data_IF_113917729938
#
_entry.id   IF_113917729938
#
_cell.length_a   1.000
_cell.length_b   1.000
_cell.length_c   1.000
_cell.angle_alpha   90.00
_cell.angle_beta   90.00
_cell.angle_gamma   90.00
#
_symmetry.space_group_name_H-M   'P 1'
#
loop_
_entity.id
_entity.type
_entity.pdbx_description
1 polymer ?
#
# COMPACT_ATOMS: atom_id res chain seq x y z
N UNK A 1 -93.00 21.22 -12.13
CA UNK A 1 -92.15 21.34 -10.68
C UNK A 1 -91.11 20.69 -11.29
N UNK A 2 -89.89 21.62 -11.52
CA UNK A 2 -88.71 21.06 -11.67
C UNK A 2 -88.07 21.04 -9.83
N UNK A 3 -87.39 20.12 -9.44
CA UNK A 3 -86.56 19.76 -8.17
C UNK A 3 -85.08 20.12 -8.80
N UNK A 4 -84.42 21.58 -7.98
CA UNK A 4 -83.41 21.63 -8.15
C UNK A 4 -82.56 20.96 -7.33
N UNK A 5 -81.30 19.78 -7.72
CA UNK A 5 -80.62 18.74 -6.78
C UNK A 5 -79.11 20.02 -6.59
N UNK A 6 -78.83 20.58 -5.27
CA UNK A 6 -77.95 21.05 -5.11
C UNK A 6 -76.67 20.17 -4.74
N UNK A 7 -75.54 20.26 -5.16
CA UNK A 7 -74.44 19.30 -5.10
C UNK A 7 -73.50 20.53 -4.34
N UNK A 8 -73.38 19.59 -2.99
CA UNK A 8 -72.58 20.32 -2.34
C UNK A 8 -70.86 19.49 -3.01
N UNK A 9 -70.07 21.04 -3.10
CA UNK A 9 -68.67 20.52 -3.51
C UNK A 9 -67.88 20.70 -2.42
N UNK A 10 -67.20 19.97 -1.16
CA UNK A 10 -66.39 20.25 -0.46
C UNK A 10 -65.02 20.02 -1.21
N UNK A 11 -64.64 21.10 -0.99
CA UNK A 11 -63.32 21.36 -1.47
C UNK A 11 -62.31 21.21 0.06
N UNK A 12 -61.37 20.07 -0.01
CA UNK A 12 -60.13 20.04 0.96
C UNK A 12 -58.93 20.70 0.39
N UNK A 13 -58.80 22.02 0.99
CA UNK A 13 -57.35 22.77 1.16
C UNK A 13 -56.70 21.72 1.78
N UNK A 14 -55.69 20.81 1.19
CA UNK A 14 -54.68 20.25 1.21
C UNK A 14 -53.75 21.63 1.83
N UNK A 15 -53.28 21.56 2.96
CA UNK A 15 -51.67 22.90 2.95
C UNK A 15 -50.59 22.36 3.19
N UNK A 16 -49.87 22.44 2.15
CA UNK A 16 -48.59 21.67 2.47
C UNK A 16 -47.77 23.07 2.84
N UNK A 17 -47.72 22.30 4.03
CA UNK A 17 -46.65 22.98 4.83
C UNK A 17 -45.33 22.48 4.38
N UNK A 18 -44.70 23.71 3.57
CA UNK A 18 -43.21 23.65 3.18
C UNK A 18 -42.48 23.91 4.55
N UNK A 19 -42.21 22.12 4.96
CA UNK A 19 -41.17 22.48 6.34
C UNK A 19 -39.72 22.75 5.00
N UNK A 20 -39.50 24.43 5.63
CA UNK A 20 -37.84 24.70 5.42
C UNK A 20 -37.35 23.94 5.80
N UNK A 21 -36.32 23.39 5.44
CA UNK A 21 -35.60 22.19 6.41
C UNK A 21 -33.90 23.54 6.35
N UNK A 22 -33.39 23.98 7.18
CA UNK A 22 -32.55 24.99 7.37
C UNK A 22 -31.32 23.78 6.60
N UNK A 23 -30.70 24.71 5.74
CA UNK A 23 -29.81 24.19 4.80
C UNK A 23 -28.64 24.65 6.60
N UNK A 24 -28.52 23.59 7.39
CA UNK A 24 -27.16 23.68 8.24
C UNK A 24 -26.32 22.94 7.25
N UNK A 25 -25.84 24.21 6.39
CA UNK A 25 -24.23 24.66 5.95
C UNK A 25 -23.45 24.24 7.43
N UNK A 26 -22.97 23.10 7.91
CA UNK A 26 -21.74 22.87 8.49
C UNK A 26 -20.73 23.19 7.34
N UNK A 27 -20.40 24.62 7.51
CA UNK A 27 -18.92 24.64 7.28
C UNK A 27 -18.17 24.12 8.65
N UNK A 28 -17.53 23.17 8.14
CA UNK A 28 -16.92 21.79 8.37
C UNK A 28 -15.49 22.74 8.33
N UNK A 29 -14.90 23.76 9.61
CA UNK A 29 -13.80 24.05 9.13
C UNK A 29 -12.74 22.64 8.86
N UNK A 30 -12.87 22.75 7.13
CA UNK A 30 -11.27 21.79 6.52
C UNK A 30 -10.48 22.47 7.35
N UNK A 31 -9.89 21.46 8.75
CA UNK A 31 -8.51 21.88 9.04
C UNK A 31 -7.16 21.59 8.20
N UNK A 32 -7.12 22.77 7.50
CA UNK A 32 -6.10 23.06 6.42
C UNK A 32 -4.64 22.06 7.27
N UNK A 33 -4.70 20.95 6.94
CA UNK A 33 -3.01 20.02 7.25
C UNK A 33 -2.47 20.67 6.27
N UNK A 34 -1.38 21.58 6.97
CA UNK A 34 -0.58 21.99 6.29
C UNK A 34 1.32 21.10 6.32
N UNK A 35 1.24 20.87 5.09
CA UNK A 35 2.63 19.81 5.66
C UNK A 35 3.86 20.67 5.00
N UNK A 36 5.23 20.63 6.11
CA UNK A 36 5.62 21.36 5.71
C UNK A 36 7.32 20.17 4.81
N UNK A 37 7.79 20.67 3.41
CA UNK A 37 7.97 18.86 3.15
C UNK A 37 9.64 19.32 2.91
N UNK A 38 10.70 18.98 3.02
CA UNK A 38 11.74 18.76 2.64
C UNK A 38 11.95 17.71 1.20
N UNK A 39 13.02 18.01 0.28
CA UNK A 39 13.03 17.26 -0.70
C UNK A 39 14.62 16.92 -0.76
N UNK A 40 14.89 15.37 -0.89
CA UNK A 40 16.26 15.19 -0.88
C UNK A 40 16.22 14.16 -2.10
N UNK A 41 18.01 14.51 -2.59
CA UNK A 41 17.77 13.53 -4.10
C UNK A 41 18.22 11.84 -3.43
N UNK A 42 17.91 10.88 -4.02
CA UNK A 42 18.41 9.49 -4.15
C UNK A 42 18.80 8.79 -5.42
N UNK A 43 20.00 9.53 -6.44
CA UNK A 43 19.52 9.34 -7.65
C UNK A 43 20.33 7.35 -7.71
N UNK A 44 21.15 6.98 -6.92
CA UNK A 44 21.79 5.44 -6.66
C UNK A 44 20.65 4.46 -6.39
N UNK A 45 19.68 5.16 -5.79
CA UNK A 45 18.41 3.96 -5.53
C UNK A 45 17.19 4.17 -5.92
N UNK A 46 17.12 4.99 -6.69
CA UNK A 46 16.03 5.22 -8.42
C UNK A 46 16.11 4.09 -9.16
N UNK A 47 15.25 3.33 -9.37
CA UNK A 47 14.97 2.34 -10.17
C UNK A 47 14.67 2.94 -12.16
N UNK A 48 15.48 2.92 -12.63
CA UNK A 48 15.43 3.16 -13.82
C UNK A 48 15.79 1.84 -15.02
N UNK A 49 14.76 1.77 -15.45
CA UNK A 49 14.54 0.45 -16.46
C UNK A 49 14.20 1.18 -18.44
N UNK A 50 14.32 0.15 -18.72
CA UNK A 50 13.70 0.54 -20.60
C UNK A 50 11.83 0.53 -20.39
N UNK A 51 11.52 0.17 -19.34
CA UNK A 51 10.07 0.48 -19.10
C UNK A 51 9.22 1.33 -18.10
N UNK A 52 10.51 2.00 -17.88
CA UNK A 52 10.11 3.42 -17.08
C UNK A 52 11.20 3.55 -15.74
N UNK A 53 10.14 4.00 -14.90
CA UNK A 53 10.95 4.64 -13.50
C UNK A 53 9.58 4.22 -12.15
N UNK A 54 10.86 3.75 -11.23
CA UNK A 54 10.25 3.33 -9.98
C UNK A 54 11.03 3.71 -8.77
N UNK A 55 10.54 4.20 -7.53
CA UNK A 55 11.06 4.80 -6.32
C UNK A 55 11.72 3.18 -5.70
N UNK A 56 12.59 3.47 -4.49
CA UNK A 56 13.28 2.73 -4.29
C UNK A 56 12.42 2.58 -2.77
N UNK A 57 12.17 1.06 -2.48
CA UNK A 57 11.67 0.58 -0.51
C UNK A 57 12.32 0.93 0.05
N UNK A 58 12.28 1.49 1.10
CA UNK A 58 12.42 1.86 2.22
C UNK A 58 12.48 1.43 3.37
N UNK A 59 13.45 1.08 4.12
CA UNK A 59 13.16 0.81 5.72
C UNK A 59 13.92 1.16 6.61
N UNK A 60 13.84 1.61 7.71
CA UNK A 60 14.36 2.70 8.89
C UNK A 60 15.50 1.64 9.49
N UNK A 61 16.54 2.05 9.59
CA UNK A 61 17.54 1.40 10.97
C UNK A 61 17.43 2.28 12.16
N UNK A 62 17.53 3.84 11.82
CA UNK A 62 17.71 4.54 13.04
C UNK A 62 17.34 6.14 12.75
N UNK A 63 17.19 7.23 13.57
CA UNK A 63 16.69 8.43 13.31
C UNK A 63 17.42 9.46 11.74
N UNK A 64 18.48 9.03 11.70
CA UNK A 64 18.90 9.30 10.15
C UNK A 64 19.71 8.51 9.36
N UNK A 65 19.74 6.96 9.94
CA UNK A 65 19.74 5.79 8.62
C UNK A 65 19.28 5.32 8.16
N UNK A 66 18.72 5.38 6.70
CA UNK A 66 17.45 4.05 6.08
C UNK A 66 18.39 3.04 5.31
N UNK A 67 17.81 1.90 5.23
CA UNK A 67 17.98 0.88 3.66
C UNK A 67 16.92 1.14 2.84
N UNK A 68 17.53 1.53 1.22
CA UNK A 68 17.17 2.02 0.31
C UNK A 68 17.43 0.48 -0.79
N UNK A 69 16.22 0.27 -1.40
CA UNK A 69 16.06 -1.19 -2.46
C UNK A 69 15.65 -0.47 -3.61
N UNK A 70 16.92 -0.81 -4.61
CA UNK A 70 16.40 -0.58 -5.84
C UNK A 70 17.64 -0.47 -6.58
N UNK A 71 18.06 0.89 -7.17
CA UNK A 71 18.80 1.04 -8.01
C UNK A 71 18.69 0.67 -9.24
N UNK A 72 20.14 0.97 -9.90
CA UNK A 72 19.74 0.03 -11.50
C UNK A 72 20.25 -1.23 -11.42
N UNK A 73 18.98 -1.90 -12.14
CA UNK A 73 18.86 -3.38 -11.82
C UNK A 73 17.77 -3.81 -11.11
N UNK A 74 17.19 -2.80 -9.98
CA UNK A 74 15.89 -2.89 -8.92
C UNK A 74 16.28 -4.15 -7.96
N UNK A 75 17.83 -4.73 -7.58
CA UNK A 75 17.98 -5.36 -6.44
C UNK A 75 19.25 -5.08 -5.97
N UNK A 76 19.53 -3.84 -5.78
CA UNK A 76 20.39 -3.64 -4.98
C UNK A 76 20.04 -2.61 -3.47
N UNK A 77 21.23 -3.20 -2.92
CA UNK A 77 20.62 -2.11 -1.38
C UNK A 77 21.54 -1.27 -1.09
N UNK A 78 20.98 -0.04 -0.76
CA UNK A 78 22.18 0.89 -0.09
C UNK A 78 21.68 1.70 1.29
N UNK A 79 22.46 2.25 1.66
CA UNK A 79 22.53 3.10 2.92
C UNK A 79 22.31 4.05 2.69
N UNK A 80 20.89 4.62 2.84
CA UNK A 80 21.01 6.18 3.17
C UNK A 80 20.88 7.23 4.51
N UNK A 81 22.10 7.84 4.31
CA UNK A 81 22.01 8.88 5.86
C UNK A 81 21.47 10.27 5.64
N UNK A 82 20.30 10.61 6.27
CA UNK A 82 20.07 11.73 5.94
C UNK A 82 20.53 13.20 6.46
N UNK A 83 21.24 12.72 7.38
CA UNK A 83 22.32 14.09 7.90
C UNK A 83 23.28 14.42 7.28
N UNK A 84 23.84 13.62 6.30
CA UNK A 84 24.82 13.94 5.52
C UNK A 84 24.76 14.07 3.73
N UNK A 85 23.43 13.58 3.42
CA UNK A 85 22.32 13.47 2.35
C UNK A 85 23.58 12.21 1.53
N UNK A 86 23.76 11.26 1.80
CA UNK A 86 24.93 10.41 1.31
C UNK A 86 24.51 8.91 1.24
N UNK A 87 24.61 8.08 -0.04
CA UNK A 87 23.53 7.18 -0.75
C UNK A 87 24.93 6.08 -0.81
N UNK A 88 25.38 5.22 0.23
CA UNK A 88 25.96 4.06 -0.31
C UNK A 88 25.54 3.03 -0.72
N UNK A 89 26.22 2.15 -1.75
CA UNK A 89 25.50 0.76 -1.91
C UNK A 89 26.17 -0.17 -0.98
N UNK A 90 25.37 -1.14 -0.36
CA UNK A 90 25.88 -2.26 0.28
C UNK A 90 26.42 -3.62 0.04
N UNK A 91 25.22 -3.87 -1.46
CA UNK A 91 25.62 -5.42 -2.77
C UNK A 91 24.02 -5.47 -2.98
N UNK A 92 23.60 -6.24 -3.22
CA UNK A 92 22.84 -6.97 -4.41
C UNK A 92 22.24 -8.15 -3.58
N UNK A 93 20.62 -7.82 -3.56
CA UNK A 93 19.97 -9.03 -2.83
C UNK A 93 19.85 -10.56 -3.64
N UNK A 94 20.06 -10.05 -5.34
CA UNK A 94 19.10 -11.22 -5.99
C UNK A 94 20.58 -11.04 -7.48
N UNK A 95 20.81 -11.80 -8.60
CA UNK A 95 21.71 -11.82 -9.72
C UNK A 95 21.17 -10.98 -10.63
N UNK A 96 21.62 -10.43 -11.35
CA UNK A 96 21.04 -9.52 -12.55
C UNK A 96 20.14 -10.55 -13.48
N UNK A 97 20.57 -12.17 -13.62
CA UNK A 97 20.06 -13.54 -14.30
C UNK A 97 18.64 -13.17 -13.79
N UNK A 98 17.87 -12.89 -12.12
CA UNK A 98 17.10 -12.74 -12.04
C UNK A 98 15.90 -12.35 -12.27
N UNK A 99 16.43 -11.51 -13.19
CA UNK A 99 14.79 -9.87 -13.55
C UNK A 99 15.31 -9.90 -14.73
N UNK A 100 14.23 -9.36 -15.53
CA UNK A 100 14.03 -8.89 -16.98
C UNK A 100 14.47 -7.23 -16.40
N UNK A 101 14.61 -6.42 -17.37
CA UNK A 101 15.09 -5.26 -17.76
C UNK A 101 13.35 -4.42 -17.57
N UNK A 102 13.31 -4.11 -16.57
CA UNK A 102 11.24 -4.32 -16.59
C UNK A 102 11.42 -3.15 -14.81
N UNK A 103 11.27 -2.27 -14.79
CA UNK A 103 11.06 -1.25 -13.58
C UNK A 103 10.62 -2.39 -12.42
N UNK A 104 9.47 -2.96 -12.94
CA UNK A 104 8.66 -4.10 -11.54
C UNK A 104 9.18 -4.98 -11.39
N UNK A 105 10.38 -5.84 -12.02
CA UNK A 105 11.84 -6.43 -10.99
C UNK A 105 12.20 -5.68 -10.11
N UNK A 106 11.81 -4.86 -9.11
CA UNK A 106 12.92 -4.18 -7.91
C UNK A 106 12.27 -4.62 -6.81
N UNK A 107 12.99 -4.34 -5.99
CA UNK A 107 12.45 -4.64 -4.40
C UNK A 107 11.42 -4.12 -4.18
N UNK A 108 10.36 -4.99 -3.45
CA UNK A 108 9.06 -4.65 -3.52
C UNK A 108 9.09 -4.02 -2.17
N UNK A 109 9.84 -4.72 -0.89
CA UNK A 109 10.13 -4.28 0.34
C UNK A 109 10.94 -4.45 1.11
N UNK A 110 11.38 -4.02 2.11
CA UNK A 110 12.57 -4.19 3.37
C UNK A 110 11.47 -4.17 4.54
N UNK A 111 11.66 -5.63 5.46
CA UNK A 111 11.47 -5.69 6.38
C UNK A 111 12.58 -5.67 7.67
N UNK A 112 12.91 -5.05 8.47
CA UNK A 112 13.88 -4.67 9.16
C UNK A 112 13.80 -5.75 10.86
N UNK A 113 13.93 -6.97 10.74
CA UNK A 113 14.03 -7.70 11.81
C UNK A 113 14.78 -7.61 13.26
N UNK A 114 15.80 -7.54 12.88
CA UNK A 114 17.05 -7.27 14.09
C UNK A 114 18.29 -6.17 13.63
N UNK A 115 18.48 -5.12 14.95
CA UNK A 115 19.88 -4.51 14.34
C UNK A 115 20.44 -4.71 15.90
N UNK A 116 21.59 -4.76 15.56
CA UNK A 116 23.25 -4.11 16.66
C UNK A 116 24.31 -4.40 16.02
N UNK A 117 24.90 -2.77 15.87
CA UNK A 117 25.40 -1.54 16.03
C UNK A 117 25.45 -1.47 14.70
N UNK A 118 26.71 -1.93 13.90
CA UNK A 118 26.64 -1.43 12.22
C UNK A 118 25.87 -2.83 11.66
N UNK A 119 25.38 -3.65 12.08
CA UNK A 119 24.98 -5.25 11.29
C UNK A 119 23.44 -5.42 11.59
N UNK A 120 22.43 -5.67 10.98
CA UNK A 120 20.88 -6.19 10.67
C UNK A 120 20.67 -7.13 9.95
N UNK A 121 19.69 -7.76 10.33
CA UNK A 121 18.84 -9.34 10.19
C UNK A 121 17.66 -8.56 9.31
N UNK A 122 17.57 -8.97 8.15
CA UNK A 122 16.42 -8.24 7.34
C UNK A 122 15.69 -9.54 6.59
N UNK A 123 14.78 -9.44 6.32
CA UNK A 123 13.86 -9.81 4.67
C UNK A 123 13.34 -8.91 4.02
N UNK A 124 13.95 -9.52 2.87
CA UNK A 124 13.36 -8.29 1.39
C UNK A 124 12.28 -9.31 0.72
N UNK A 125 11.31 -8.59 -0.01
CA UNK A 125 10.59 -9.41 -0.91
C UNK A 125 10.71 -8.56 -2.51
N UNK A 126 10.54 -9.59 -3.39
CA UNK A 126 11.29 -8.99 -4.67
C UNK A 126 10.39 -10.31 -5.61
N UNK A 127 10.23 -9.92 -6.67
CA UNK A 127 9.65 -10.68 -8.00
C UNK A 127 10.78 -11.54 -8.18
N UNK A 128 10.98 -12.28 -8.46
CA UNK A 128 12.19 -13.26 -9.37
C UNK A 128 11.52 -14.28 -10.51
N UNK A 129 12.33 -13.88 -11.79
CA UNK A 129 12.21 -14.70 -12.70
C UNK A 129 13.15 -15.92 -12.97
N UNK A 130 12.20 -16.93 -13.26
CA UNK A 130 13.17 -18.31 -13.60
C UNK A 130 13.13 -18.29 -15.28
N UNK A 131 14.47 -18.30 -15.31
CA UNK A 131 15.13 -18.45 -16.79
C UNK A 131 14.48 -19.55 -17.52
N UNK A 132 14.67 -20.86 -16.71
CA UNK A 132 14.83 -21.93 -17.18
C UNK A 132 13.06 -22.45 -17.33
N UNK A 133 12.04 -21.77 -16.52
CA UNK A 133 10.67 -22.07 -16.21
C UNK A 133 9.86 -20.90 -17.17
N UNK A 134 10.76 -19.80 -17.65
CA UNK A 134 9.80 -18.45 -18.18
C UNK A 134 9.06 -18.05 -16.89
N UNK A 135 8.89 -17.90 -15.88
CA UNK A 135 8.41 -17.16 -15.10
C UNK A 135 8.47 -16.63 -13.94
N UNK A 136 7.75 -16.02 -13.11
CA UNK A 136 7.82 -15.04 -12.12
C UNK A 136 7.04 -15.70 -10.97
N UNK A 137 7.82 -15.89 -9.78
CA UNK A 137 7.48 -15.96 -8.11
C UNK A 137 7.46 -14.84 -7.56
N UNK A 138 7.05 -14.35 -6.61
CA UNK A 138 7.27 -13.48 -5.33
C UNK A 138 7.99 -14.15 -4.26
N UNK A 139 9.38 -13.85 -4.16
CA UNK A 139 10.49 -14.22 -3.14
C UNK A 139 10.56 -13.13 -1.60
N UNK A 140 10.22 -13.73 -0.64
CA UNK A 140 10.72 -13.46 0.42
C UNK A 140 12.21 -13.76 0.91
N UNK A 141 13.39 -13.42 1.15
CA UNK A 141 14.69 -13.52 1.09
C UNK A 141 14.79 -13.37 2.32
N UNK A 142 15.50 -13.72 3.22
CA UNK A 142 16.45 -13.44 4.56
C UNK A 142 18.12 -13.37 4.61
N UNK A 143 18.09 -12.27 4.95
CA UNK A 143 19.25 -11.71 4.74
C UNK A 143 20.12 -11.36 5.97
N UNK A 144 21.26 -10.99 6.25
CA UNK A 144 22.01 -10.11 6.94
C UNK A 144 23.24 -9.00 6.35
N UNK A 145 22.83 -8.13 6.75
CA UNK A 145 23.49 -6.80 6.16
C UNK A 145 24.22 -6.40 7.30
N UNK A 146 25.40 -5.76 6.72
CA UNK A 146 26.50 -5.22 7.51
C UNK A 146 26.56 -3.81 6.37
N UNK A 147 26.39 -2.87 7.42
CA UNK A 147 26.45 -1.38 6.65
C UNK A 147 27.36 -0.51 7.38
N UNK A 148 28.28 -0.82 7.90
CA UNK A 148 29.80 -0.36 8.48
C UNK A 148 30.76 -0.56 7.14
N UNK A 149 31.77 0.45 7.65
CA UNK A 149 33.26 0.11 6.81
C UNK A 149 33.48 -0.97 5.66
N UNK A 150 33.27 -1.79 6.24
CA UNK A 150 32.79 -3.29 5.35
C UNK A 150 31.60 -3.48 4.84
N UNK A 151 30.89 -2.96 4.05
CA UNK A 151 29.40 -3.29 3.54
C UNK A 151 29.74 -4.89 3.07
N UNK A 152 28.68 -5.29 3.38
CA UNK A 152 28.01 -6.72 2.68
C UNK A 152 27.06 -6.81 3.53
N UNK A 153 26.16 -7.72 2.14
CA UNK A 153 24.40 -8.46 1.99
C UNK A 153 25.43 -9.57 2.10
N UNK A 154 24.91 -10.68 2.72
CA UNK A 154 24.62 -11.79 2.94
C UNK A 154 23.46 -12.66 3.07
N UNK A 155 23.16 -13.70 1.96
CA UNK A 155 21.85 -14.25 2.11
C UNK A 155 21.70 -15.21 3.15
N UNK A 156 21.08 -15.70 4.12
CA UNK A 156 20.67 -16.49 4.97
C UNK A 156 19.94 -17.61 4.28
N UNK A 157 18.92 -17.64 3.38
CA UNK A 157 17.60 -18.53 2.63
C UNK A 157 16.84 -17.70 2.39
N UNK A 158 15.93 -18.36 1.86
CA UNK A 158 14.19 -18.18 1.73
C UNK A 158 13.14 -18.18 2.37
N UNK A 159 12.83 -17.81 2.88
CA UNK A 159 11.30 -17.87 3.80
C UNK A 159 10.12 -18.20 2.78
N UNK A 160 9.96 -17.55 2.03
CA UNK A 160 8.91 -17.59 0.90
C UNK A 160 9.38 -17.74 -0.42
N UNK A 161 8.10 -18.72 -1.06
CA UNK A 161 7.89 -18.44 -3.06
C UNK A 161 6.89 -18.76 -2.99
N UNK A 162 6.31 -17.82 -3.98
CA UNK A 162 5.01 -17.99 -4.40
C UNK A 162 4.57 -18.94 -5.11
N UNK A 163 3.37 -19.97 -5.29
CA UNK A 163 3.27 -20.77 -6.12
C UNK A 163 1.34 -20.65 -6.60
N UNK A 164 1.78 -20.35 -7.93
CA UNK A 164 2.38 -20.95 -8.67
C UNK A 164 3.78 -20.09 -9.34
N UNK A 165 4.77 -20.21 -9.99
CA UNK A 165 4.93 -19.49 -10.96
C UNK A 165 4.70 -19.38 -12.12
N UNK A 166 4.02 -17.83 -12.43
CA UNK A 166 3.51 -17.19 -13.50
C UNK A 166 4.06 -16.86 -14.60
N UNK A 167 3.47 -16.60 -16.15
CA UNK A 167 4.02 -16.14 -17.14
C UNK A 167 4.86 -14.99 -16.74
N UNK A 168 5.71 -13.99 -17.58
CA UNK A 168 6.21 -12.91 -17.02
C UNK A 168 5.62 -11.90 -17.71
N UNK A 169 4.51 -12.15 -18.76
CA UNK A 169 3.59 -10.80 -18.51
C UNK A 169 2.48 -10.37 -17.40
N UNK A 170 2.83 -10.97 -16.33
CA UNK A 170 1.73 -11.48 -15.24
C UNK A 170 2.30 -10.03 -14.11
N UNK A 171 3.27 -9.70 -14.59
CA UNK A 171 4.63 -9.04 -12.87
C UNK A 171 3.98 -8.21 -12.48
N UNK A 172 2.98 -7.57 -13.22
CA UNK A 172 2.20 -6.11 -12.65
C UNK A 172 1.79 -5.74 -11.34
N UNK A 173 1.31 -7.03 -10.71
CA UNK A 173 0.28 -7.09 -9.18
C UNK A 173 1.42 -7.30 -8.35
N UNK A 174 2.58 -7.36 -8.23
CA UNK A 174 3.49 -8.44 -7.26
C UNK A 174 2.60 -7.88 -5.66
N UNK A 175 2.30 -7.02 -5.58
CA UNK A 175 2.34 -6.68 -3.85
C UNK A 175 3.83 -6.96 -3.05
N UNK A 176 3.59 -7.70 -2.44
CA UNK A 176 5.11 -8.01 -1.59
C UNK A 176 5.30 -6.97 -0.67
N UNK A 177 4.35 -6.41 0.39
CA UNK A 177 4.37 -5.79 1.36
C UNK A 177 4.87 -6.15 2.29
N UNK A 178 5.46 -5.91 3.76
CA UNK A 178 5.88 -7.14 4.78
C UNK A 178 5.83 -5.89 6.08
N UNK A 179 5.14 -6.43 7.04
CA UNK A 179 5.03 -5.77 8.20
C UNK A 179 5.36 -6.88 8.83
N UNK A 180 6.28 -6.33 9.72
CA UNK A 180 7.33 -6.89 11.06
C UNK A 180 6.63 -7.39 12.45
N UNK A 181 5.93 -8.50 12.45
CA UNK A 181 5.43 -8.53 13.88
C UNK A 181 6.58 -9.10 14.94
N UNK A 182 7.78 -9.39 14.46
CA UNK A 182 8.82 -9.67 15.56
C UNK A 182 10.06 -10.70 14.88
N UNK A 183 11.15 -10.72 15.85
CA UNK A 183 12.47 -10.99 15.18
C UNK A 183 12.41 -12.17 13.78
N UNK A 184 11.21 -13.00 13.83
CA UNK A 184 11.03 -14.37 13.41
C UNK A 184 9.52 -14.60 12.76
N UNK A 185 8.91 -13.63 13.04
CA UNK A 185 7.63 -13.43 11.96
C UNK A 185 7.05 -12.07 11.19
N UNK A 186 7.00 -12.15 10.04
CA UNK A 186 6.44 -11.43 9.50
C UNK A 186 4.83 -11.31 8.78
N UNK A 187 4.14 -10.50 8.17
CA UNK A 187 2.81 -10.62 7.34
C UNK A 187 3.55 -10.33 6.37
N UNK A 188 3.46 -11.09 5.24
CA UNK A 188 3.53 -10.24 3.33
C UNK A 188 2.30 -10.60 2.53
N UNK A 189 1.91 -9.63 1.98
CA UNK A 189 1.24 -9.82 0.74
C UNK A 189 1.39 -10.19 -0.29
N UNK A 190 0.43 -10.76 -0.91
CA UNK A 190 1.12 -11.34 -2.37
C UNK A 190 -0.16 -10.85 -3.34
N UNK A 191 0.32 -10.75 -4.36
CA UNK A 191 -1.09 -9.68 -5.59
C UNK A 191 -1.19 -10.67 -6.44
N UNK A 192 -1.96 -10.50 -7.37
CA UNK A 192 -2.33 -11.93 -8.01
C UNK A 192 -1.66 -11.78 -9.42
N UNK A 193 -0.31 -11.24 -9.29
CA UNK A 193 0.88 -11.39 -10.39
C UNK A 193 0.11 -10.87 -11.89
N UNK A 194 -1.13 -10.43 -11.84
CA UNK A 194 -1.95 -10.33 -13.81
C UNK A 194 -2.40 -11.88 -13.87
N UNK A 195 -2.18 -13.03 -13.14
CA UNK A 195 -2.00 -14.07 -13.27
C UNK A 195 -3.97 -14.17 -14.19
N UNK A 196 -4.12 -14.74 -15.79
CA UNK A 196 -5.67 -15.28 -16.33
C UNK A 196 -6.21 -16.25 -15.89
N UNK A 197 -5.39 -16.97 -14.65
CA UNK A 197 -6.34 -18.15 -14.54
C UNK A 197 -6.68 -17.95 -12.76
N UNK A 198 -6.58 -16.60 -12.16
CA UNK A 198 -6.69 -16.37 -11.31
C UNK A 198 -8.58 -16.99 -10.55
N UNK A 199 -9.52 -16.73 -11.40
CA UNK A 199 -10.59 -17.43 -11.20
C UNK A 199 -10.41 -18.69 -10.61
N UNK A 200 -9.75 -19.44 -11.14
CA UNK A 200 -9.87 -20.75 -10.63
C UNK A 200 -8.94 -21.44 -9.53
N UNK A 201 -9.48 -21.57 -8.59
CA UNK A 201 -8.95 -21.63 -7.30
C UNK A 201 -7.67 -22.78 -7.16
N UNK A 202 -7.73 -23.60 -7.70
CA UNK A 202 -6.86 -24.74 -7.75
C UNK A 202 -5.64 -24.60 -8.66
N UNK A 203 -5.37 -23.58 -9.75
CA UNK A 203 -4.77 -22.56 -10.51
C UNK A 203 -3.78 -21.38 -9.96
N UNK A 204 -5.03 -20.70 -8.95
CA UNK A 204 -4.36 -19.28 -8.43
C UNK A 204 -3.25 -20.12 -7.67
N UNK A 205 -3.76 -21.09 -6.36
CA UNK A 205 -2.55 -21.43 -5.50
C UNK A 205 -2.42 -20.24 -4.57
N UNK A 206 -1.44 -19.44 -3.93
CA UNK A 206 -0.68 -18.97 -3.45
C UNK A 206 -1.36 -17.04 -3.74
N UNK A 207 -2.04 -17.00 -5.06
CA UNK A 207 -2.01 -15.20 -5.63
C UNK A 207 -3.19 -14.89 -4.77
N UNK A 208 -3.10 -13.75 -5.04
CA UNK A 208 -3.89 -12.77 -4.05
C UNK A 208 -4.29 -12.95 -2.79
N UNK A 209 -3.03 -13.27 -1.63
CA UNK A 209 -3.51 -14.21 -0.73
C UNK A 209 -2.40 -12.81 0.07
N UNK A 210 -2.98 -12.77 1.85
CA UNK A 210 -1.67 -12.57 2.07
C UNK A 210 -1.73 -13.60 3.26
N UNK A 211 -0.21 -13.70 4.12
CA UNK A 211 0.76 -14.74 4.55
C UNK A 211 1.17 -13.93 6.24
N UNK A 212 0.89 -15.06 6.96
CA UNK A 212 2.58 -14.67 8.17
C UNK A 212 3.39 -15.97 7.78
N UNK A 213 4.33 -15.49 7.93
CA UNK A 213 5.49 -15.99 7.61
C UNK A 213 6.74 -15.78 8.31
N UNK A 214 7.29 -17.11 8.83
CA UNK A 214 8.62 -17.16 9.29
C UNK A 214 9.25 -18.37 8.62
N UNK A 215 10.65 -18.13 9.41
CA UNK A 215 11.37 -19.39 8.23
C UNK A 215 10.97 -20.81 8.05
N UNK A 216 10.14 -20.95 8.92
CA UNK A 216 9.86 -22.64 9.18
C UNK A 216 8.73 -22.92 9.16
N UNK A 217 7.73 -22.10 9.14
CA UNK A 217 6.03 -21.38 8.67
C UNK A 217 5.81 -20.66 8.03
N UNK A 218 4.78 -20.87 6.99
CA UNK A 218 3.72 -20.59 6.24
C UNK A 218 2.18 -20.26 6.62
N UNK A 219 1.65 -19.46 7.20
CA UNK A 219 0.45 -19.78 6.95
C UNK A 219 -0.32 -18.20 6.29
N UNK A 220 -1.44 -18.62 5.35
CA UNK A 220 -2.73 -17.72 4.50
C UNK A 220 -3.31 -17.32 5.97
N UNK A 221 -3.52 -16.35 5.51
CA UNK A 221 -4.44 -15.19 6.11
C UNK A 221 -5.65 -15.19 5.74
N UNK A 222 -5.32 -14.42 4.51
CA UNK A 222 -6.81 -13.98 3.80
C UNK A 222 -6.60 -14.32 2.32
N UNK A 223 -7.06 -14.50 1.53
CA UNK A 223 -7.46 -14.27 0.20
C UNK A 223 -7.83 -13.57 -0.48
N UNK A 224 -8.49 -13.66 -1.96
CA UNK A 224 -9.34 -12.47 -2.66
C UNK A 224 -8.66 -11.05 -3.03
N UNK A 225 -7.18 -11.30 -2.83
CA UNK A 225 -7.22 -9.56 -2.93
C UNK A 225 -6.19 -9.65 -4.31
N UNK A 226 -6.32 -8.69 -5.02
CA UNK A 226 -5.57 -8.14 -6.04
C UNK A 226 -4.37 -7.37 -6.52
N UNK A 227 -3.82 -6.49 -5.45
CA UNK A 227 -3.12 -5.84 -5.78
C UNK A 227 -2.65 -5.06 -4.18
N UNK A 228 -2.21 -5.96 -2.89
CA UNK A 228 -1.99 -5.15 -1.86
C UNK A 228 -0.44 -4.52 -1.98
N UNK A 229 -0.80 -3.14 -1.69
CA UNK A 229 0.41 -2.03 -1.66
C UNK A 229 0.99 -1.39 -0.50
N UNK A 230 0.08 -1.47 0.42
CA UNK A 230 0.31 -0.93 2.06
C UNK A 230 -0.41 -2.34 2.68
N UNK A 231 0.47 -1.89 4.01
CA UNK A 231 0.67 -2.96 5.12
C UNK A 231 1.03 -2.40 6.53
N UNK A 232 -0.42 -2.49 7.38
CA UNK A 232 0.50 -1.54 8.44
C UNK A 232 -0.35 -2.67 10.08
N UNK A 233 -0.11 -2.78 11.10
CA UNK A 233 -0.34 -3.56 12.51
C UNK A 233 -0.62 -2.36 13.21
N UNK A 234 -1.83 -2.37 13.73
CA UNK A 234 -2.46 -1.18 15.06
C UNK A 234 -2.83 -2.29 16.29
N UNK A 235 -1.93 -2.44 16.77
CA UNK A 235 -2.28 -3.35 18.17
C UNK A 235 -2.17 -4.95 17.58
N UNK A 236 -3.71 -5.05 17.38
CA UNK A 236 -3.60 -6.33 17.29
C UNK A 236 -4.45 -6.54 15.37
N UNK A 237 -4.96 -5.50 15.00
CA UNK A 237 -5.59 -4.97 13.89
C UNK A 237 -4.20 -4.45 13.01
N UNK A 238 -5.00 -5.68 11.98
CA UNK A 238 -3.97 -5.25 10.40
C UNK A 238 -4.96 -4.76 9.33
N UNK A 239 -4.00 -4.00 8.66
CA UNK A 239 -4.74 -3.43 7.78
C UNK A 239 -4.01 -3.17 6.51
N UNK A 240 -4.34 -3.06 5.17
CA UNK A 240 -4.43 -3.14 4.03
C UNK A 240 -4.61 -2.26 3.06
N UNK A 241 -3.67 -1.61 2.31
CA UNK A 241 -4.18 -0.73 1.32
C UNK A 241 -4.15 -1.72 -0.18
N UNK A 242 -5.09 -1.87 -1.24
CA UNK A 242 -4.69 -2.30 -2.56
C UNK A 242 -5.70 -1.48 -3.78
N UNK A 243 -5.11 -2.01 -4.80
CA UNK A 243 -5.28 -1.04 -5.59
C UNK A 243 -6.57 -2.40 -6.31
N UNK A 244 -7.87 -1.59 -6.83
CA UNK A 244 -8.79 -2.24 -7.95
C UNK A 244 -7.94 -2.21 -9.26
N UNK A 245 -9.06 -2.52 -9.60
CA UNK A 245 -8.78 -2.46 -11.14
C UNK A 245 -9.24 -1.20 -11.76
N UNK A 246 -9.80 -0.94 -12.56
CA UNK A 246 -10.40 1.00 -12.62
C UNK A 246 -11.47 1.89 -11.86
N UNK A 247 -10.56 2.54 -11.09
CA UNK A 247 -10.73 2.66 -9.99
C UNK A 247 -11.29 1.70 -8.30
N UNK A 248 -11.68 1.45 -7.38
CA UNK A 248 -12.43 0.65 -6.32
C UNK A 248 -11.15 0.22 -5.78
N UNK A 249 -10.34 1.19 -5.24
CA UNK A 249 -9.00 0.87 -4.98
C UNK A 249 -9.43 1.09 -3.19
N UNK A 250 -9.10 -0.08 -2.51
CA UNK A 250 -9.56 -0.22 -0.87
C UNK A 250 -8.70 -0.02 0.23
N UNK A 251 -9.41 -0.07 1.18
CA UNK A 251 -8.43 0.35 2.49
C UNK A 251 -9.38 -1.12 3.31
N UNK A 252 -8.77 -2.09 3.99
CA UNK A 252 -9.10 -3.16 4.11
C UNK A 252 -8.66 -3.71 5.88
N UNK A 253 -9.49 -3.58 7.14
CA UNK A 253 -9.10 -4.52 7.85
C UNK A 253 -9.23 -6.24 7.38
N UNK A 254 -8.01 -6.76 8.01
CA UNK A 254 -7.47 -7.86 7.45
C UNK A 254 -8.18 -9.10 8.82
N UNK A 255 -8.89 -9.72 8.04
CA UNK A 255 -9.66 -10.82 9.08
C UNK A 255 -9.00 -12.24 8.90
N UNK A 256 -8.61 -12.89 9.84
CA UNK A 256 -8.70 -14.41 9.49
C UNK A 256 -9.19 -15.81 8.87
N UNK A 257 -9.00 -15.96 7.91
CA UNK A 257 -9.79 -16.76 6.93
C UNK A 257 -10.53 -15.58 5.78
N UNK A 258 -10.79 -14.40 6.05
CA UNK A 258 -11.15 -13.82 4.99
C UNK A 258 -10.93 -13.67 3.81
N UNK A 259 -12.47 -13.74 2.85
CA UNK A 259 -12.16 -13.28 1.09
C UNK A 259 -12.73 -12.33 0.92
N UNK A 260 -11.87 -11.46 0.36
CA UNK A 260 -11.89 -10.01 -0.50
C UNK A 260 -12.60 -9.54 -1.93
N UNK A 261 -12.89 -11.12 -2.24
CA UNK A 261 -13.74 -11.11 -3.34
C UNK A 261 -13.21 -11.12 -4.71
N UNK A 262 -11.66 -10.90 -4.81
CA UNK A 262 -11.41 -10.29 -5.97
C UNK A 262 -10.71 -11.93 -6.50
N UNK A 263 -11.21 -12.29 -7.68
CA UNK A 263 -11.34 -11.19 -9.26
C UNK A 263 -13.33 -11.61 -9.15
N UNK A 264 -14.06 -12.44 -8.15
CA UNK A 264 -15.35 -12.36 -8.30
C UNK A 264 -16.22 -10.52 -8.25
N UNK A 265 -15.65 -9.98 -7.32
CA UNK A 265 -16.20 -8.53 -7.33
C UNK A 265 -15.05 -7.56 -6.81
N UNK A 266 -15.57 -6.95 -7.50
CA UNK A 266 -14.80 -5.12 -7.00
C UNK A 266 -15.64 -4.21 -7.16
N UNK A 267 -15.06 -2.93 -6.53
CA UNK A 267 -15.68 -1.67 -6.55
C UNK A 267 -14.93 -0.77 -8.16
N UNK A 268 -14.16 -1.21 -8.51
CA UNK A 268 -13.96 -0.58 -9.63
C UNK A 268 -14.21 -1.31 -11.42
N UNK A 269 -14.22 -0.63 -12.14
CA UNK A 269 -14.72 -0.92 -13.23
C UNK A 269 -12.93 -1.83 -14.09
N UNK A 270 -14.06 -2.46 -15.27
CA UNK A 270 -12.60 -3.36 -15.58
C UNK A 270 -12.21 -2.84 -17.10
N UNK A 271 -11.12 -2.47 -17.02
CA UNK A 271 -10.07 -2.19 -18.15
C UNK A 271 -10.26 -2.20 -19.76
N UNK A 272 -10.57 -1.19 -20.44
CA UNK A 272 -11.49 -0.87 -21.83
C UNK A 272 -10.23 -2.29 -22.42
N UNK A 273 -8.94 -2.09 -22.45
CA UNK A 273 -7.90 -2.47 -23.45
C UNK A 273 -6.71 -3.41 -22.44
N UNK A 274 -6.30 -4.32 -22.89
CA UNK A 274 -5.05 -5.19 -22.39
C UNK A 274 -5.47 -6.64 -21.72
N UNK A 275 -4.71 -7.28 -21.80
CA UNK A 275 -4.50 -8.76 -21.57
C UNK A 275 -5.04 -8.99 -19.13
N UNK A 276 -5.46 -7.92 -19.28
CA UNK A 276 -6.21 -7.88 -17.71
C UNK A 276 -7.23 -8.76 -17.48
N UNK A 277 -6.88 -9.19 -16.00
CA UNK A 277 -8.30 -10.40 -15.32
C UNK A 277 -9.49 -9.11 -15.46
N UNK A 278 -10.47 -9.95 -16.00
CA UNK A 278 -11.33 -8.72 -15.89
C UNK A 278 -12.28 -9.26 -14.76
N UNK A 279 -13.19 -8.26 -13.44
CA UNK A 279 -14.11 -9.07 -12.33
C UNK A 279 -15.34 -9.73 -13.05
N UNK A 280 -15.96 -10.80 -12.13
CA UNK A 280 -16.98 -11.56 -13.02
C UNK A 280 -18.24 -10.26 -12.35
N UNK A 281 -18.20 -8.96 -11.68
CA UNK A 281 -19.10 -8.23 -10.93
C UNK A 281 -18.07 -7.30 -10.46
N UNK A 282 -19.32 -5.81 -10.88
CA UNK A 282 -18.85 -4.57 -9.66
C UNK A 282 -19.65 -4.13 -8.93
N UNK A 283 -19.43 -3.82 -7.66
CA UNK A 283 -20.40 -3.34 -7.02
C UNK A 283 -20.09 -3.66 -5.51
N UNK A 284 -21.16 -4.11 -5.04
CA UNK A 284 -21.27 -4.46 -3.86
C UNK A 284 -20.92 -6.38 -3.65
N UNK A 285 -20.00 -6.22 -2.42
CA UNK A 285 -19.28 -7.41 -2.00
C UNK A 285 -20.21 -8.14 -0.69
N UNK A 286 -21.56 -8.53 -1.06
CA UNK A 286 -22.68 -9.19 -0.65
C UNK A 286 -21.63 -10.07 0.57
N UNK A 287 -21.15 -11.34 0.02
CA UNK A 287 -21.05 -12.66 0.16
C UNK A 287 -19.18 -12.29 0.82
N UNK A 288 -18.91 -11.53 0.75
CA UNK A 288 -16.82 -11.25 0.67
C UNK A 288 -17.04 -10.56 1.80
N UNK A 289 -15.95 -10.32 2.04
CA UNK A 289 -15.07 -9.37 3.67
C UNK A 289 -15.76 -7.77 2.94
N UNK A 290 -16.02 -6.79 3.45
CA UNK A 290 -16.39 -5.30 2.78
C UNK A 290 -14.88 -4.62 2.98
N UNK A 291 -14.40 -4.29 2.28
CA UNK A 291 -13.49 -2.85 2.75
C UNK A 291 -14.01 -1.91 3.82
N UNK A 292 -12.82 -1.29 4.90
CA UNK A 292 -13.48 -0.50 5.42
C UNK A 292 -13.82 1.25 4.11
N UNK A 293 -12.83 1.36 3.53
CA UNK A 293 -13.12 2.35 2.43
C UNK A 293 -13.08 2.04 1.40
N UNK A 294 -13.65 2.12 0.29
CA UNK A 294 -13.04 2.39 -1.23
C UNK A 294 -13.40 3.71 -1.93
N UNK A 295 -12.35 3.48 -2.96
CA UNK A 295 -12.16 5.02 -3.87
C UNK A 295 -12.84 5.02 -5.28
N UNK A 296 -13.66 6.02 -6.03
CA UNK A 296 -13.25 6.17 -7.31
C UNK A 296 -13.70 6.95 -7.40
N UNK A 297 -12.87 7.77 -8.51
CA UNK A 297 -11.85 7.03 -9.20
C UNK A 297 -10.52 6.82 -8.31
N UNK A 298 -9.93 6.09 -9.07
CA UNK A 298 -8.85 5.57 -8.07
C UNK A 298 -7.96 6.28 -7.44
N UNK A 299 -7.05 6.01 -6.60
CA UNK A 299 -6.16 6.84 -5.75
C UNK A 299 -4.84 6.59 -6.27
N UNK A 300 -4.82 5.31 -6.36
CA UNK A 300 -3.31 3.99 -6.81
C UNK A 300 -2.80 4.42 -5.40
N UNK A 301 -3.33 3.58 -4.16
CA UNK A 301 -2.37 3.68 -3.11
C UNK A 301 -1.27 2.94 -3.05
N UNK A 302 -0.48 3.43 -1.50
CA UNK A 302 0.87 2.42 -1.92
C UNK A 302 0.91 2.47 -0.34
N UNK A 303 1.90 2.29 0.63
CA UNK A 303 1.78 1.68 1.87
C UNK A 303 1.26 2.67 2.68
N UNK A 304 1.14 2.26 3.52
CA UNK A 304 0.77 2.65 5.11
C UNK A 304 2.03 2.43 6.12
N UNK A 305 1.34 3.91 7.19
CA UNK A 305 1.81 4.37 8.22
C UNK A 305 1.23 4.84 9.16
N UNK A 306 1.06 4.70 10.72
CA UNK A 306 0.53 5.63 11.82
C UNK A 306 1.49 6.02 11.92
N UNK A 307 0.51 7.45 11.81
CA UNK A 307 1.46 8.33 13.00
C UNK A 307 1.55 8.13 14.65
N UNK A 308 2.83 8.61 15.64
CA UNK A 308 3.12 8.49 16.54
C UNK A 308 2.39 9.19 17.24
N UNK A 309 1.64 8.83 18.49
CA UNK A 309 1.10 9.89 19.44
C UNK A 309 2.00 10.78 19.57
N UNK A 310 2.39 12.08 19.29
CA UNK A 310 2.70 13.06 19.08
C UNK A 310 2.35 14.60 18.74
N UNK A 311 2.52 15.75 19.47
CA UNK A 311 1.52 16.87 19.61
C UNK A 311 1.60 17.72 18.06
N UNK A 312 2.75 17.34 17.76
CA UNK A 312 2.99 18.03 16.24
C UNK A 312 1.85 17.32 15.26
N UNK A 313 1.41 16.63 15.23
CA UNK A 313 0.23 16.12 14.23
C UNK A 313 -1.11 16.12 14.64
N UNK A 314 -1.13 16.23 16.25
CA UNK A 314 -2.81 17.39 16.97
C UNK A 314 -3.57 15.64 16.66
N UNK A 315 -5.07 16.34 15.89
CA UNK A 315 -5.96 15.04 15.46
C UNK A 315 -5.57 13.90 14.58
N UNK A 316 -4.54 13.86 14.16
CA UNK A 316 -4.12 12.82 13.30
C UNK A 316 -2.86 11.80 13.66
N UNK A 317 -2.84 12.18 15.24
CA UNK A 317 -1.63 11.45 16.15
C UNK A 317 -2.90 10.11 15.82
N UNK A 318 -1.87 8.97 15.84
CA UNK A 318 -2.38 7.42 16.42
C UNK A 318 -3.04 7.15 14.79
N UNK A 319 -3.30 7.92 13.83
CA UNK A 319 -4.09 8.09 12.71
C UNK A 319 -3.37 7.07 11.23
N UNK A 320 -4.12 6.50 10.30
CA UNK A 320 -3.33 6.17 9.00
C UNK A 320 -3.01 7.46 8.51
N UNK A 321 -1.60 6.74 7.74
CA UNK A 321 -1.34 7.75 6.50
C UNK A 321 -0.95 6.65 5.42
N UNK A 322 -1.65 7.10 4.34
CA UNK A 322 -1.49 6.37 2.73
C UNK A 322 -1.02 7.35 1.64
N UNK A 323 0.25 6.88 1.43
CA UNK A 323 0.78 6.80 0.01
C UNK A 323 0.32 7.07 -1.19
N UNK A 324 0.33 7.85 -1.92
CA UNK A 324 -0.84 7.41 -3.01
C UNK A 324 0.33 7.55 -4.71
N UNK A 325 0.08 7.03 -5.72
CA UNK A 325 0.77 7.37 -6.87
C UNK A 325 -0.08 7.87 -8.08
N UNK A 326 -1.15 8.17 -8.35
CA UNK A 326 -2.40 8.60 -8.63
C UNK A 326 -2.47 10.19 -8.40
N UNK A 327 -2.60 10.44 -6.87
CA UNK A 327 -2.77 11.78 -6.71
C UNK A 327 -1.78 12.47 -6.46
N UNK A 328 -0.48 11.62 -6.03
CA UNK A 328 0.56 12.29 -5.88
C UNK A 328 0.71 13.36 -4.44
N UNK A 329 -0.02 12.09 -3.47
CA UNK A 329 -0.82 12.80 -2.44
C UNK A 329 -0.39 11.94 -1.26
N UNK A 330 -0.55 12.10 0.31
CA UNK A 330 -0.82 11.68 1.07
C UNK A 330 -2.32 12.02 1.86
N UNK A 331 -2.68 10.71 1.92
CA UNK A 331 -4.08 10.68 2.37
C UNK A 331 -3.93 9.97 4.05
N UNK A 332 -4.94 11.01 4.96
CA UNK A 332 -4.85 10.95 6.03
C UNK A 332 -6.08 10.24 6.39
N UNK A 333 -6.10 9.25 7.01
CA UNK A 333 -7.27 8.08 7.18
C UNK A 333 -7.01 8.20 8.58
N UNK A 334 -8.94 8.70 9.36
CA UNK A 334 -9.05 9.04 10.81
C UNK A 334 -9.64 7.47 10.56
N UNK A 335 -9.75 7.06 12.16
CA UNK A 335 -10.15 5.29 12.45
C UNK A 335 -10.59 5.86 13.86
N UNK A 336 -11.58 6.15 13.93
CA UNK A 336 -13.20 6.41 15.29
C UNK A 336 -13.02 4.95 15.59
N UNK A 337 -12.73 3.95 15.05
CA UNK A 337 -12.14 2.55 16.00
C UNK A 337 -11.97 1.74 15.22
N UNK A 338 -11.95 0.46 15.39
CA UNK A 338 -10.64 -0.51 14.32
C UNK A 338 -12.04 -0.61 12.95
N UNK A 339 -13.14 -0.38 12.86
CA UNK A 339 -13.71 -0.85 11.95
C UNK A 339 -15.04 0.12 10.61
N UNK A 340 -14.19 1.59 11.93
CA UNK A 340 -15.04 2.49 10.78
C UNK A 340 -14.29 3.46 10.52
N UNK A 341 -14.21 4.14 9.30
CA UNK A 341 -13.29 5.41 9.22
C UNK A 341 -14.10 6.49 9.25
N UNK A 342 -13.35 7.50 9.78
CA UNK A 342 -14.15 8.71 10.11
C UNK A 342 -13.80 9.70 9.17
N UNK A 343 -13.17 11.10 9.25
CA UNK A 343 -12.51 11.79 8.43
C UNK A 343 -11.29 11.26 7.50
N UNK A 344 -11.37 11.96 6.34
CA UNK A 344 -10.36 11.33 5.25
C UNK A 344 -10.08 12.62 4.53
N UNK A 345 -8.39 12.95 4.60
CA UNK A 345 -8.13 14.16 4.17
C UNK A 345 -6.37 13.85 2.97
N UNK A 346 -6.92 14.47 1.94
CA UNK A 346 -5.95 14.10 1.05
C UNK A 346 -4.45 15.38 1.08
N UNK A 347 -3.71 15.30 1.43
CA UNK A 347 -2.55 16.20 1.40
C UNK A 347 -1.99 16.15 -0.24
N UNK A 348 -2.14 17.23 -0.85
CA UNK A 348 -1.16 17.01 -2.19
C UNK A 348 0.49 17.30 -1.87
N UNK A 349 1.53 16.60 -2.05
CA UNK A 349 2.48 16.89 -1.77
C UNK A 349 3.61 16.57 -3.52
N UNK A 350 2.93 16.80 -4.26
CA UNK A 350 3.31 16.75 -5.82
C UNK A 350 3.84 15.89 -5.95
N UNK A 351 4.10 14.60 -5.86
CA UNK A 351 4.99 13.40 -5.92
C UNK A 351 4.07 11.85 -6.04
N UNK A 352 4.66 11.46 -6.84
CA UNK A 352 3.94 10.16 -6.86
C UNK A 352 5.07 9.11 -5.63
N UNK A 353 4.10 8.75 -4.58
CA UNK A 353 4.56 8.07 -3.14
C UNK A 353 4.83 6.73 -3.21
N UNK A 354 5.64 6.06 -3.40
CA UNK A 354 6.50 4.67 -3.38
C UNK A 354 6.11 4.16 -1.84
N UNK A 355 7.13 4.66 -0.91
CA UNK A 355 7.33 3.60 -0.09
C UNK A 355 6.90 4.71 1.37
N UNK A 356 6.48 4.36 2.63
CA UNK A 356 6.69 5.23 3.61
C UNK A 356 7.05 4.67 4.87
N UNK A 357 7.95 5.14 5.73
CA UNK A 357 8.29 5.29 6.99
C UNK A 357 8.44 6.65 7.76
N UNK A 358 8.20 5.72 9.32
CA UNK A 358 7.81 7.34 10.19
C UNK A 358 9.85 7.25 10.76
N UNK A 359 9.68 8.40 10.79
CA UNK A 359 11.05 8.70 11.60
C UNK A 359 10.99 8.69 13.12
N UNK A 360 12.15 8.59 13.99
CA UNK A 360 12.03 8.26 15.90
C UNK A 360 11.34 9.99 16.17
N UNK A 361 11.56 10.70 15.20
CA UNK A 361 10.88 12.24 15.70
C UNK A 361 9.51 12.43 15.07
N UNK A 362 9.07 11.22 14.77
CA UNK A 362 7.76 11.49 14.48
C UNK A 362 7.16 11.95 12.92
N UNK A 363 8.41 12.15 12.11
CA UNK A 363 7.88 12.32 10.69
C UNK A 363 7.85 11.49 9.83
N UNK A 364 6.94 11.67 8.61
CA UNK A 364 7.34 11.10 7.29
C UNK A 364 7.82 10.88 6.37
N UNK A 365 8.79 10.03 6.52
CA UNK A 365 9.50 10.10 5.25
C UNK A 365 9.52 8.99 4.20
N UNK A 366 9.27 9.22 2.95
CA UNK A 366 8.58 9.35 1.59
C UNK A 366 10.13 8.87 0.58
N UNK A 367 9.71 7.84 0.03
CA UNK A 367 9.94 7.73 -1.42
C UNK A 367 9.41 7.69 -2.48
N UNK A 368 9.84 8.50 -3.58
CA UNK A 368 9.31 8.52 -4.54
C UNK A 368 9.68 8.02 -5.86
N UNK A 369 9.00 7.90 -6.94
CA UNK A 369 8.84 7.44 -8.35
C UNK A 369 9.87 8.19 -9.29
N UNK A 370 9.85 9.81 -8.83
CA UNK A 370 11.11 10.52 -9.72
C UNK A 370 12.30 10.43 -8.47
N UNK A 371 12.61 9.66 -7.63
CA UNK A 371 14.20 9.87 -7.52
C UNK A 371 14.30 10.44 -6.09
N UNK A 372 12.85 11.25 -5.12
CA UNK A 372 13.18 11.88 -4.59
C UNK A 372 13.41 10.89 -2.87
N UNK A 373 13.86 11.73 -1.59
CA UNK A 373 13.07 11.22 -0.71
C UNK A 373 12.94 12.55 0.11
N UNK A 374 11.10 12.51 0.56
CA UNK A 374 10.99 13.29 1.32
C UNK A 374 10.79 12.97 2.92
N UNK A 375 11.52 14.34 3.36
CA UNK A 375 10.83 14.30 4.92
C UNK A 375 10.09 15.19 5.36
N UNK A 376 8.50 14.76 5.37
CA UNK A 376 7.57 15.72 6.20
C UNK A 376 7.42 15.54 7.48
N UNK A 377 6.57 16.73 7.80
CA UNK A 377 6.46 17.27 9.11
C UNK A 377 5.61 17.94 9.24
N UNK A 378 4.40 18.20 10.06
CA UNK A 378 3.33 19.29 10.52
C UNK A 378 3.50 20.28 10.79
N UNK A 379 2.70 21.09 9.38
CA UNK A 379 3.36 23.10 9.88
C UNK A 379 2.87 23.69 10.68
N UNK A 380 1.90 22.98 11.47
CA UNK A 380 1.38 23.18 13.16
C UNK A 380 2.30 23.73 14.23
N UNK A 381 2.63 25.24 14.05
CA UNK A 381 4.05 25.66 14.84
C UNK A 381 2.91 25.26 16.07
N UNK A 382 4.28 24.51 16.99
CA UNK A 382 3.36 24.54 18.40
C UNK A 382 2.95 25.86 19.24
N UNK A 383 1.93 26.12 20.28
CA UNK A 383 1.98 27.55 20.52
C UNK A 383 3.53 27.91 21.40
#
# INVERSE_FOLDING_TARGET
>A
MRRQVIIWVVIIIASLILGVIPNISTNADTHDLKLNIESLAIPESHVTTSTGERGAAIARLNNEQYLLGGGKGGFALYLYDSKSNDERRLGQIASAGARLDDSRFAITDIGVLSKKGNRANVVVSYPRYDRVRKCVSLILGSYQINFGAKSAVKRNGTWFTSNPCVPVGAVQHAAGRIEVIDRKNVYLTLGDLGFSKINDEQARGDLGSLFKVSKSKVLKISQGHRNQQGIVLIGSDLYTSEHGPRGGDELNLITKGGDYGWPAVTYGEPYSAGDYVKPTATGSHEVFTKPLKYWVPSVAPTELVVLPEVEAWGEWSSQIVMGTLREEALIFIELIDRTTVGQVVSADVGERIRDLEISDSGQIIATTDSGKLLIISSSRRLP
#
